data_IF_611237192047
#
_entry.id   IF_611237192047
#
_cell.length_a   1.000
_cell.length_b   1.000
_cell.length_c   1.000
_cell.angle_alpha   90.00
_cell.angle_beta   90.00
_cell.angle_gamma   90.00
#
_symmetry.space_group_name_H-M   'P 1'
#
loop_
_entity.id
_entity.type
_entity.pdbx_description
1 polymer ?
#
# COMPACT_ATOMS: atom_id res chain seq x y z
N UNK A 1 -88.17 -6.87 1.76
CA UNK A 1 -87.12 -7.74 2.72
C UNK A 1 -86.65 -8.54 2.67
N UNK A 2 -86.76 -9.97 1.60
CA UNK A 2 -85.98 -10.71 1.07
C UNK A 2 -84.99 -11.25 0.26
N UNK A 3 -85.01 -9.78 -0.80
CA UNK A 3 -85.00 -9.71 -1.86
C UNK A 3 -83.01 -9.14 -1.75
N UNK A 4 -83.00 -8.03 -0.63
CA UNK A 4 -81.87 -7.89 -0.74
C UNK A 4 -80.51 -8.33 0.07
N UNK A 5 -81.11 -9.37 0.89
CA UNK A 5 -80.02 -10.05 1.32
C UNK A 5 -79.16 -11.20 0.22
N UNK A 6 -80.15 -11.94 -0.51
CA UNK A 6 -79.75 -12.47 -1.17
C UNK A 6 -78.42 -11.77 -2.44
N UNK A 7 -78.48 -10.67 -2.65
CA UNK A 7 -77.80 -10.16 -3.44
C UNK A 7 -76.30 -9.76 -3.11
N UNK A 8 -76.56 -9.60 -1.79
CA UNK A 8 -74.87 -9.44 -1.18
C UNK A 8 -74.21 -10.30 -0.66
N UNK A 9 -74.82 -11.55 -0.62
CA UNK A 9 -74.58 -12.91 -0.17
C UNK A 9 -73.60 -13.11 -1.37
N UNK A 10 -74.27 -13.09 -2.75
CA UNK A 10 -73.72 -13.53 -4.18
C UNK A 10 -72.54 -12.66 -4.46
N UNK A 11 -72.50 -11.55 -3.83
CA UNK A 11 -71.15 -10.36 -4.76
C UNK A 11 -70.38 -10.64 -3.64
N UNK A 12 -70.54 -11.25 -1.56
CA UNK A 12 -69.29 -11.73 -1.89
C UNK A 12 -68.59 -13.15 -2.11
N UNK A 13 -69.49 -14.03 -2.63
CA UNK A 13 -68.37 -15.28 -2.86
C UNK A 13 -68.57 -14.88 -3.86
N UNK A 14 -68.72 -14.03 -5.23
CA UNK A 14 -67.71 -13.97 -6.06
C UNK A 14 -66.70 -12.92 -5.92
N UNK A 15 -66.55 -12.36 -5.05
CA UNK A 15 -65.12 -11.46 -4.61
C UNK A 15 -64.21 -12.30 -4.18
N UNK A 16 -64.75 -13.94 -3.18
CA UNK A 16 -63.64 -14.59 -2.85
C UNK A 16 -63.21 -15.17 -3.49
N UNK A 17 -64.14 -15.98 -4.76
CA UNK A 17 -63.36 -16.75 -5.55
C UNK A 17 -62.59 -15.98 -7.05
N UNK A 18 -62.78 -14.76 -6.84
CA UNK A 18 -61.79 -14.11 -7.43
C UNK A 18 -60.48 -13.59 -6.88
N UNK A 19 -60.49 -13.58 -5.76
CA UNK A 19 -58.94 -14.03 -4.86
C UNK A 19 -58.94 -15.25 -5.26
N UNK A 20 -59.29 -16.40 -5.05
CA UNK A 20 -58.77 -17.80 -4.88
C UNK A 20 -58.44 -17.80 -6.47
N UNK A 21 -59.41 -17.31 -7.46
CA UNK A 21 -58.59 -17.84 -9.22
C UNK A 21 -57.40 -17.00 -9.56
N UNK A 22 -57.37 -15.55 -8.94
CA UNK A 22 -56.00 -14.84 -9.10
C UNK A 22 -54.92 -15.17 -7.89
N UNK A 23 -54.80 -15.73 -7.34
CA UNK A 23 -54.07 -16.21 -6.29
C UNK A 23 -53.50 -17.59 -6.72
N UNK A 24 -54.00 -18.29 -7.80
CA UNK A 24 -52.99 -19.38 -8.14
C UNK A 24 -52.61 -19.40 -9.98
N UNK A 25 -51.80 -18.06 -10.71
CA UNK A 25 -51.40 -18.25 -11.83
C UNK A 25 -50.17 -17.23 -11.54
N UNK A 26 -49.10 -18.05 -12.08
CA UNK A 26 -47.55 -17.45 -12.35
C UNK A 26 -46.98 -16.88 -11.32
N UNK A 27 -46.26 -18.04 -10.43
CA UNK A 27 -44.83 -17.91 -10.17
C UNK A 27 -43.90 -18.77 -10.82
N UNK A 28 -43.32 -18.32 -12.60
CA UNK A 28 -42.21 -18.62 -12.94
C UNK A 28 -40.79 -18.64 -11.72
N UNK A 29 -40.55 -19.90 -11.25
CA UNK A 29 -39.46 -19.99 -10.45
C UNK A 29 -37.96 -19.13 -11.70
N UNK A 30 -37.98 -17.57 -12.24
CA UNK A 30 -36.99 -17.29 -12.42
C UNK A 30 -37.45 -15.58 -12.43
N UNK A 31 -37.11 -15.31 -10.89
CA UNK A 31 -37.37 -13.58 -10.94
C UNK A 31 -35.30 -13.88 -10.93
N UNK A 32 -34.90 -12.76 -11.55
CA UNK A 32 -33.76 -12.37 -11.20
C UNK A 32 -33.36 -11.93 -9.96
N UNK A 33 -32.63 -12.51 -8.60
CA UNK A 33 -32.75 -11.95 -7.64
C UNK A 33 -32.39 -10.83 -7.67
N UNK A 34 -33.46 -9.92 -7.33
CA UNK A 34 -33.57 -8.54 -7.21
C UNK A 34 -32.98 -8.15 -5.77
N UNK A 35 -31.72 -7.70 -5.80
CA UNK A 35 -31.42 -7.38 -4.31
C UNK A 35 -32.39 -6.41 -3.56
N UNK A 36 -32.67 -6.45 -2.39
CA UNK A 36 -33.61 -5.66 -1.74
C UNK A 36 -33.07 -4.87 -1.15
N UNK A 37 -33.51 -3.90 -0.98
CA UNK A 37 -32.97 -2.20 0.12
C UNK A 37 -32.29 -2.71 1.60
N UNK A 38 -33.15 -4.24 2.20
CA UNK A 38 -32.50 -4.47 3.37
C UNK A 38 -31.64 -5.53 3.48
N UNK A 39 -30.99 -6.25 1.86
CA UNK A 39 -29.95 -6.92 2.15
C UNK A 39 -28.77 -5.77 1.34
N UNK A 40 -29.51 -4.98 0.91
CA UNK A 40 -27.70 -4.00 0.19
C UNK A 40 -27.58 -3.42 1.60
N UNK A 41 -28.35 -2.62 2.47
CA UNK A 41 -28.05 -2.26 3.46
C UNK A 41 -27.32 -3.21 4.94
N UNK A 42 -27.78 -4.31 4.49
CA UNK A 42 -26.87 -5.48 5.51
C UNK A 42 -25.81 -5.97 4.90
N UNK A 43 -25.36 -5.86 3.44
CA UNK A 43 -24.18 -6.05 2.95
C UNK A 43 -23.24 -4.76 3.37
N UNK A 44 -23.48 -3.15 3.00
CA UNK A 44 -23.29 -2.28 3.32
C UNK A 44 -22.32 -2.24 4.89
N UNK A 45 -23.50 -2.76 6.08
CA UNK A 45 -22.99 -2.75 7.34
C UNK A 45 -21.93 -3.09 7.73
N UNK A 46 -21.72 -4.71 6.71
CA UNK A 46 -20.78 -5.99 6.77
C UNK A 46 -19.46 -5.40 6.14
N UNK A 47 -19.54 -4.41 5.12
CA UNK A 47 -18.62 -3.96 4.24
C UNK A 47 -17.82 -2.57 5.47
N UNK A 48 -18.62 -2.16 5.96
CA UNK A 48 -18.15 -1.46 7.03
C UNK A 48 -17.64 -1.63 8.22
N UNK A 49 -18.17 -2.72 8.56
CA UNK A 49 -17.57 -3.22 9.87
C UNK A 49 -16.42 -4.08 9.45
N UNK A 50 -15.97 -4.49 8.64
CA UNK A 50 -14.79 -4.84 7.86
C UNK A 50 -13.81 -4.09 7.67
N UNK A 51 -14.07 -3.02 7.17
CA UNK A 51 -13.49 -1.73 7.06
C UNK A 51 -13.02 -0.96 8.00
N UNK A 52 -13.65 -1.19 9.18
CA UNK A 52 -13.23 -0.91 10.36
C UNK A 52 -12.28 -1.54 11.18
N UNK A 53 -11.98 -2.83 10.58
CA UNK A 53 -11.26 -4.02 11.40
C UNK A 53 -10.05 -3.70 10.90
N UNK A 54 -9.81 -3.10 9.45
CA UNK A 54 -8.27 -2.75 9.24
C UNK A 54 -7.43 -1.79 9.80
N UNK A 55 -6.36 -2.50 10.73
CA UNK A 55 -5.70 -2.12 11.02
C UNK A 55 -4.44 -1.35 10.44
N UNK A 56 -4.26 -0.24 9.94
CA UNK A 56 -3.22 0.09 8.99
C UNK A 56 -1.81 -0.26 9.43
N UNK A 57 -1.08 -1.35 9.07
CA UNK A 57 0.18 -0.92 9.57
C UNK A 57 1.16 0.48 9.75
N UNK A 58 1.40 0.82 10.44
CA UNK A 58 2.21 2.44 10.73
C UNK A 58 3.72 2.09 11.28
N UNK A 59 4.48 2.52 10.65
CA UNK A 59 5.79 2.71 11.11
C UNK A 59 6.00 3.88 11.50
N UNK A 60 7.23 3.76 12.20
CA UNK A 60 7.94 5.08 12.45
C UNK A 60 9.52 5.56 12.65
N UNK A 61 9.99 6.26 12.18
CA UNK A 61 11.65 6.42 11.70
C UNK A 61 12.09 5.87 13.22
N UNK A 62 13.18 4.97 12.75
CA UNK A 62 13.99 4.67 13.76
C UNK A 62 13.81 3.04 14.09
N UNK A 63 12.24 2.71 13.67
CA UNK A 63 11.83 1.49 13.90
C UNK A 63 13.00 0.29 13.23
N UNK A 64 12.88 -0.89 13.57
CA UNK A 64 13.57 -1.97 12.92
C UNK A 64 12.32 -3.08 12.30
N UNK A 65 12.36 -2.92 11.12
CA UNK A 65 11.39 -3.74 10.57
C UNK A 65 11.97 -5.16 10.76
N UNK A 66 11.28 -6.40 10.46
CA UNK A 66 11.59 -8.02 10.10
C UNK A 66 12.28 -8.23 9.43
N UNK A 67 13.19 -7.76 8.66
CA UNK A 67 14.58 -7.83 7.87
C UNK A 67 15.32 -7.22 8.25
N UNK A 68 15.51 -6.61 9.34
CA UNK A 68 16.66 -5.68 9.57
C UNK A 68 17.03 -4.51 9.08
N UNK A 69 15.96 -3.84 8.13
CA UNK A 69 16.26 -2.74 7.75
C UNK A 69 15.37 -1.55 8.80
N UNK A 70 15.94 -0.92 8.99
CA UNK A 70 15.72 0.93 9.42
C UNK A 70 14.96 1.86 8.96
N UNK A 71 13.67 1.92 9.00
CA UNK A 71 13.22 2.99 8.74
C UNK A 71 13.51 4.46 9.04
N UNK A 72 13.68 4.67 7.76
CA UNK A 72 14.17 6.54 8.34
C UNK A 72 13.88 7.61 7.07
N UNK A 73 12.45 7.22 6.68
CA UNK A 73 11.67 7.87 5.93
C UNK A 73 10.01 7.12 6.51
N UNK A 74 9.02 7.83 6.36
CA UNK A 74 7.45 7.93 6.37
C UNK A 74 7.06 8.72 5.98
N UNK A 75 5.57 8.45 5.26
CA UNK A 75 4.78 9.25 4.78
C UNK A 75 3.81 10.13 5.85
N UNK A 76 2.83 10.60 5.24
CA UNK A 76 1.85 11.68 6.35
C UNK A 76 0.78 10.24 6.60
N UNK A 77 0.65 8.73 6.19
CA UNK A 77 -0.12 8.05 6.87
C UNK A 77 0.25 6.87 7.89
N UNK A 78 2.21 7.21 7.30
CA UNK A 78 2.88 6.10 8.06
C UNK A 78 2.56 4.60 7.33
N UNK A 79 1.79 4.23 6.93
CA UNK A 79 2.08 3.22 5.80
C UNK A 79 3.01 2.55 5.11
N UNK A 80 3.82 3.76 4.31
CA UNK A 80 4.65 3.78 3.40
C UNK A 80 5.94 4.62 3.76
N UNK A 81 6.95 4.05 3.23
CA UNK A 81 8.71 4.55 4.00
C UNK A 81 9.18 4.08 2.73
N UNK A 82 10.53 4.27 3.84
CA UNK A 82 11.63 4.26 2.93
C UNK A 82 12.58 3.35 4.27
N UNK A 83 13.45 2.09 4.03
CA UNK A 83 14.07 1.72 5.60
C UNK A 83 15.36 1.35 4.79
N UNK A 84 16.27 1.59 5.51
CA UNK A 84 18.05 1.58 5.03
C UNK A 84 18.23 0.16 5.47
N UNK A 85 19.60 -0.65 4.91
CA UNK A 85 20.04 -1.39 5.96
C UNK A 85 21.00 -0.46 6.89
N UNK A 86 21.08 -1.30 8.30
CA UNK A 86 21.73 -1.44 9.27
C UNK A 86 23.11 -1.06 9.33
N UNK A 87 23.81 -1.34 8.15
CA UNK A 87 25.36 -1.45 7.88
C UNK A 87 25.58 -1.14 6.65
N UNK A 88 26.71 -0.74 6.66
CA UNK A 88 27.55 -0.85 4.72
C UNK A 88 27.47 -2.53 4.42
N UNK A 89 27.54 -2.37 3.15
CA UNK A 89 28.31 -3.37 2.16
C UNK A 89 29.79 -3.29 2.84
N UNK A 90 30.58 -4.24 3.21
CA UNK A 90 31.71 -4.64 3.27
C UNK A 90 32.82 -3.77 2.46
N UNK A 91 33.39 -2.83 2.57
CA UNK A 91 34.04 -2.26 1.61
C UNK A 91 34.22 -0.55 0.51
N UNK A 92 34.82 -0.51 -0.51
CA UNK A 92 34.05 0.64 -1.00
C UNK A 92 34.81 -0.08 -2.48
N UNK A 93 33.39 0.16 -3.55
CA UNK A 93 32.90 0.02 -4.89
C UNK A 93 32.52 1.11 -5.52
N UNK A 94 33.12 1.08 -7.19
CA UNK A 94 32.66 1.23 -8.15
C UNK A 94 30.79 1.48 -8.08
N UNK A 95 30.83 2.55 -9.27
CA UNK A 95 29.66 2.74 -8.71
C UNK A 95 28.54 1.49 -9.96
N UNK A 96 29.48 0.59 -10.75
CA UNK A 96 28.35 -0.21 -11.23
C UNK A 96 28.20 -1.39 -10.39
N UNK A 97 29.61 -1.69 -9.60
CA UNK A 97 29.90 -2.87 -8.67
C UNK A 97 28.55 -2.41 -7.60
N UNK A 98 28.64 -1.18 -6.81
CA UNK A 98 27.69 -0.53 -5.82
C UNK A 98 26.30 -1.16 -6.07
N UNK A 99 25.95 -0.78 -7.48
CA UNK A 99 24.19 -1.30 -8.17
C UNK A 99 24.05 -2.21 -7.87
N UNK A 100 25.38 -3.44 -8.09
CA UNK A 100 25.31 -4.47 -8.38
C UNK A 100 24.52 -5.28 -6.80
N UNK A 101 25.63 -4.95 -5.92
CA UNK A 101 25.67 -5.47 -4.30
C UNK A 101 24.18 -4.79 -4.27
N UNK A 102 23.60 -3.85 -4.12
CA UNK A 102 22.45 -3.07 -3.58
C UNK A 102 21.05 -4.01 -4.06
N UNK A 103 21.26 -4.14 -5.44
CA UNK A 103 20.30 -4.86 -6.59
C UNK A 103 20.12 -6.20 -6.06
N UNK A 104 21.50 -7.00 -5.46
CA UNK A 104 21.83 -8.50 -5.13
C UNK A 104 21.00 -8.76 -3.83
N UNK A 105 20.42 -7.83 -3.23
CA UNK A 105 19.76 -8.17 -1.83
C UNK A 105 19.00 -8.56 -2.11
N UNK A 106 18.22 -8.89 -2.92
CA UNK A 106 16.88 -9.01 -3.78
C UNK A 106 15.54 -7.67 -4.05
N UNK A 107 14.51 -8.39 -4.09
CA UNK A 107 12.89 -7.04 -4.81
C UNK A 107 13.06 -6.29 -4.00
N UNK A 108 13.42 -5.11 -4.33
CA UNK A 108 13.07 -3.57 -4.01
C UNK A 108 14.05 -3.33 -3.48
N UNK A 109 15.38 -4.31 -2.92
CA UNK A 109 16.34 -3.13 -2.53
C UNK A 109 17.31 -2.74 -3.84
N UNK A 110 17.99 -1.42 -3.58
CA UNK A 110 18.18 -0.47 -4.91
C UNK A 110 19.76 0.29 -4.07
N UNK A 111 20.08 0.85 -4.79
CA UNK A 111 21.27 2.20 -4.43
C UNK A 111 19.75 3.54 -4.19
N UNK A 112 20.22 4.19 -3.41
CA UNK A 112 19.41 5.20 -2.73
C UNK A 112 19.43 6.23 -3.68
N UNK A 113 18.06 7.21 -4.20
CA UNK A 113 18.64 8.25 -5.26
C UNK A 113 18.73 9.54 -4.25
N UNK A 114 19.44 10.29 -5.09
CA UNK A 114 19.80 11.71 -4.72
C UNK A 114 19.14 12.55 -3.37
N UNK A 115 17.99 12.18 -3.80
CA UNK A 115 16.79 12.41 -2.60
C UNK A 115 16.71 11.83 -0.96
N UNK A 116 16.43 10.55 -1.47
CA UNK A 116 16.80 9.32 -0.66
C UNK A 116 18.07 9.72 0.12
N UNK A 117 19.03 9.78 -0.30
CA UNK A 117 20.24 9.67 0.02
C UNK A 117 20.81 10.79 1.08
N UNK A 118 20.11 12.29 0.51
CA UNK A 118 19.99 13.43 1.52
C UNK A 118 18.83 12.52 2.96
N UNK A 119 17.68 12.37 2.06
CA UNK A 119 17.03 12.03 3.85
C UNK A 119 17.68 11.37 4.77
N UNK A 120 18.59 10.33 3.95
CA UNK A 120 19.38 9.02 4.72
C UNK A 120 20.48 10.03 5.69
N UNK A 121 21.39 10.95 5.02
CA UNK A 121 21.84 11.82 5.90
C UNK A 121 21.38 12.56 7.05
N UNK A 122 20.38 12.92 6.64
CA UNK A 122 19.60 13.77 7.62
C UNK A 122 18.95 12.70 8.88
N UNK A 123 19.27 11.57 8.51
CA UNK A 123 18.84 10.53 10.01
C UNK A 123 20.16 9.47 10.15
N UNK A 124 21.05 10.04 9.86
CA UNK A 124 22.33 9.27 9.84
C UNK A 124 22.44 8.27 11.26
N UNK A 125 22.16 9.67 12.35
CA UNK A 125 22.71 9.14 13.81
C UNK A 125 21.58 7.97 14.34
N UNK A 126 19.86 8.24 13.69
CA UNK A 126 18.81 7.32 13.98
C UNK A 126 19.37 5.79 13.14
N UNK A 127 19.39 6.14 11.72
CA UNK A 127 20.17 4.87 11.31
C UNK A 127 21.44 4.08 12.02
N UNK A 128 22.13 4.86 12.46
CA UNK A 128 23.36 4.96 12.73
C UNK A 128 24.84 3.75 12.09
N UNK A 129 25.58 3.26 12.25
CA UNK A 129 26.41 2.76 11.41
C UNK A 129 27.35 2.71 10.46
N UNK A 130 27.04 4.91 10.30
CA UNK A 130 27.65 5.44 9.09
C UNK A 130 29.28 5.28 9.34
N UNK A 131 30.49 5.28 8.16
CA UNK A 131 31.54 6.17 7.96
C UNK A 131 32.06 6.97 8.02
N UNK A 132 32.23 8.20 8.02
CA UNK A 132 32.75 9.46 7.41
C UNK A 132 33.24 8.97 5.76
N UNK A 133 32.81 8.54 5.33
CA UNK A 133 32.89 8.76 3.47
C UNK A 133 31.52 9.02 2.90
N UNK A 134 32.33 9.01 1.40
CA UNK A 134 31.17 9.90 0.77
C UNK A 134 30.17 8.01 0.05
N UNK A 135 28.91 8.09 0.25
CA UNK A 135 28.07 7.35 -0.50
C UNK A 135 27.69 7.40 -2.06
N UNK A 136 27.34 6.74 -2.58
CA UNK A 136 26.86 6.38 -4.02
C UNK A 136 25.19 6.92 -3.85
N UNK A 137 25.02 7.44 -5.27
CA UNK A 137 23.66 7.26 -5.08
C UNK A 137 23.18 6.60 -6.79
N UNK A 138 22.15 6.44 -6.78
CA UNK A 138 21.57 5.63 -8.24
C UNK A 138 21.50 6.91 -9.44
N UNK A 139 21.20 8.23 -8.89
CA UNK A 139 21.22 9.32 -10.31
C UNK A 139 22.42 9.45 -10.62
N UNK A 140 22.30 9.96 -11.93
CA UNK A 140 23.85 10.33 -12.98
C UNK A 140 23.42 11.97 -12.06
N UNK A 141 25.26 12.29 -12.29
CA UNK A 141 25.62 13.80 -11.90
C UNK A 141 25.82 14.59 -13.84
N UNK A 142 26.26 13.65 -14.10
CA UNK A 142 26.47 13.74 -15.62
C UNK A 142 26.42 12.88 -16.54
N UNK A 143 27.10 12.70 -18.50
CA UNK A 143 27.42 12.02 -18.75
C UNK A 143 28.79 10.78 -18.58
N UNK A 144 29.25 11.49 -17.75
CA UNK A 144 30.71 10.35 -17.11
C UNK A 144 30.43 10.47 -15.52
N UNK A 145 29.98 11.16 -15.08
CA UNK A 145 30.08 11.28 -13.16
C UNK A 145 28.60 10.75 -12.68
N UNK A 146 28.49 10.16 -11.49
CA UNK A 146 27.47 9.67 -10.67
C UNK A 146 27.21 10.81 -9.46
N UNK A 147 26.05 10.83 -9.10
CA UNK A 147 25.94 11.69 -7.87
C UNK A 147 26.24 10.81 -6.54
N UNK A 148 27.24 11.99 -5.70
CA UNK A 148 27.31 10.95 -4.01
C UNK A 148 27.13 12.26 -3.41
N UNK A 149 27.01 11.92 -1.78
CA UNK A 149 26.69 12.92 -0.86
C UNK A 149 27.86 12.02 0.23
N UNK A 150 28.30 12.89 0.83
CA UNK A 150 29.29 12.63 1.94
C UNK A 150 28.79 12.74 3.06
N UNK A 151 28.64 11.49 4.06
CA UNK A 151 28.11 11.92 5.18
C UNK A 151 29.43 12.07 6.41
N UNK A 152 30.48 12.78 6.22
CA UNK A 152 31.06 13.10 7.09
C UNK A 152 30.76 14.78 7.20
N UNK A 153 30.68 15.13 6.07
CA UNK A 153 30.13 16.70 5.82
C UNK A 153 28.99 17.57 5.65
N UNK A 154 28.35 16.56 4.51
CA UNK A 154 27.17 16.74 3.75
C UNK A 154 27.20 17.08 2.56
N UNK A 155 28.50 17.65 2.21
CA UNK A 155 29.01 17.86 0.52
C UNK A 155 28.11 16.68 -0.73
N UNK A 156 28.57 17.49 -1.78
CA UNK A 156 27.80 16.82 -2.61
C UNK A 156 28.10 17.07 -4.20
N UNK A 157 28.50 15.88 -4.70
CA UNK A 157 28.99 16.56 -6.41
C UNK A 157 28.71 15.22 -7.34
N UNK A 158 29.81 15.33 -8.05
CA UNK A 158 29.95 13.82 -9.11
C UNK A 158 31.10 13.01 -8.79
N UNK A 159 31.83 11.96 -8.71
CA UNK A 159 32.62 11.10 -8.73
C UNK A 159 32.45 10.31 -10.23
N UNK A 160 33.58 10.11 -11.07
CA UNK A 160 32.97 9.05 -12.34
C UNK A 160 32.93 7.44 -12.07
N UNK A 161 32.51 7.35 -12.70
CA UNK A 161 31.47 6.42 -12.68
C UNK A 161 32.41 4.75 -11.86
N UNK A 162 33.51 4.69 -12.70
CA UNK A 162 34.48 3.46 -12.67
C UNK A 162 35.54 3.54 -11.66
N UNK A 163 36.09 4.88 -11.69
CA UNK A 163 37.46 5.32 -11.16
C UNK A 163 37.74 5.74 -9.70
N UNK A 164 36.49 5.82 -9.14
CA UNK A 164 36.35 6.09 -7.97
C UNK A 164 35.45 5.10 -7.19
N UNK A 165 35.69 4.78 -5.90
CA UNK A 165 34.83 3.61 -4.86
C UNK A 165 34.37 4.00 -3.75
N UNK A 166 33.52 3.98 -3.52
CA UNK A 166 32.56 4.82 -2.27
C UNK A 166 31.74 3.77 -2.02
N UNK A 167 31.74 4.04 -0.07
CA UNK A 167 30.72 3.59 0.37
C UNK A 167 29.29 3.03 -0.01
N UNK A 168 28.55 1.37 0.37
CA UNK A 168 27.18 1.33 0.21
C UNK A 168 26.20 1.09 0.89
N UNK A 169 24.95 2.24 0.82
CA UNK A 169 23.92 1.77 1.57
C UNK A 169 22.84 1.33 0.96
N UNK A 170 21.84 0.03 0.83
CA UNK A 170 20.89 -0.33 -0.03
C UNK A 170 19.77 0.33 0.85
N UNK A 171 18.83 0.65 0.25
CA UNK A 171 17.34 1.56 0.75
C UNK A 171 16.63 0.53 -0.29
N UNK A 172 15.30 0.35 0.87
CA UNK A 172 13.98 -0.15 -0.19
C UNK A 172 12.61 0.88 0.06
N UNK A 173 11.76 0.96 -0.18
CA UNK A 173 10.27 1.06 -0.01
C UNK A 173 9.74 0.01 0.76
N UNK A 174 8.55 0.21 1.80
CA UNK A 174 7.74 -0.45 2.23
C UNK A 174 6.06 -0.37 2.27
#
# INVERSE_FOLDING_TARGET
MKQEQSIITLGLLFFSIAIMLYGNAFAADKTPHRVTQPEFDAAISTINSKISDIKPSVRTIGEVLPDNSIVFWVDETGQHGLAAQPFDEDGQFNWYVAKEMADSRGPGWRLPSKHELNLLYLQKEIVGSFDDNSYWSSNEYDATNMWYQSFFDGSKGGFDRSSYSLSVRAVRAF
#
